data_IF_668289229621
#
_entry.id   IF_668289229621
#
_cell.length_a   1.000
_cell.length_b   1.000
_cell.length_c   1.000
_cell.angle_alpha   90.00
_cell.angle_beta   90.00
_cell.angle_gamma   90.00
#
_symmetry.space_group_name_H-M   'P 1'
#
loop_
_entity.id
_entity.type
_entity.pdbx_description
1 polymer ?
#
# COMPACT_ATOMS: atom_id res chain seq x y z
N UNK A 1 -22.00 -17.67 -15.43
CA UNK A 1 -21.04 -17.80 -16.20
C UNK A 1 -19.28 -17.62 -15.37
N UNK A 2 -18.63 -18.06 -14.74
CA UNK A 2 -17.49 -17.68 -14.17
C UNK A 2 -16.63 -17.00 -15.12
N UNK A 3 -16.33 -15.69 -15.48
CA UNK A 3 -15.06 -15.42 -16.56
C UNK A 3 -13.78 -15.94 -16.44
N UNK A 4 -13.78 -17.06 -17.42
CA UNK A 4 -12.49 -18.00 -18.00
C UNK A 4 -11.17 -16.71 -17.01
N UNK A 5 -10.40 -17.33 -16.24
CA UNK A 5 -9.18 -16.56 -15.80
C UNK A 5 -8.06 -16.60 -17.20
N UNK A 6 -7.99 -15.69 -17.38
CA UNK A 6 -6.98 -15.42 -18.77
C UNK A 6 -5.46 -15.64 -17.69
N UNK A 7 -4.78 -16.47 -18.23
CA UNK A 7 -3.07 -16.41 -17.86
C UNK A 7 -2.13 -15.59 -18.05
N UNK A 8 -2.01 -14.40 -16.71
CA UNK A 8 -1.28 -13.74 -17.55
C UNK A 8 -0.06 -13.75 -17.75
N UNK A 9 0.90 -14.91 -18.18
CA UNK A 9 2.32 -15.36 -18.97
C UNK A 9 1.51 -15.09 -20.55
N UNK A 10 0.52 -15.41 -20.87
CA UNK A 10 0.01 -15.08 -22.45
C UNK A 10 -0.17 -13.72 -22.68
N UNK A 11 -0.66 -13.06 -21.49
CA UNK A 11 -1.43 -11.64 -21.47
C UNK A 11 0.48 -10.82 -22.13
N UNK A 12 1.45 -10.97 -20.97
CA UNK A 12 2.38 -10.36 -21.15
C UNK A 12 3.44 -10.54 -22.65
N UNK A 13 3.37 -11.98 -22.84
CA UNK A 13 4.00 -12.25 -23.76
C UNK A 13 3.38 -11.90 -25.44
N UNK A 14 2.37 -11.68 -24.95
CA UNK A 14 1.43 -10.89 -26.41
C UNK A 14 2.23 -9.39 -26.74
N UNK A 15 2.59 -8.86 -25.44
CA UNK A 15 2.99 -7.40 -25.43
C UNK A 15 4.77 -7.67 -25.29
N UNK A 16 5.15 -8.57 -25.32
CA UNK A 16 6.26 -8.25 -25.77
C UNK A 16 7.15 -7.56 -27.04
N UNK A 17 7.71 -6.83 -26.44
CA UNK A 17 8.56 -5.75 -27.51
C UNK A 17 9.44 -6.80 -27.92
N UNK A 18 9.55 -6.96 -29.05
CA UNK A 18 10.90 -7.89 -29.95
C UNK A 18 11.69 -6.92 -31.07
N UNK A 19 11.54 -5.79 -31.15
CA UNK A 19 11.56 -4.51 -31.75
C UNK A 19 11.61 -3.52 -31.50
N UNK A 20 12.61 -2.40 -31.59
CA UNK A 20 11.97 -1.09 -31.23
C UNK A 20 10.73 -0.16 -31.98
N UNK A 21 9.46 -0.01 -31.00
CA UNK A 21 7.85 -0.05 -31.26
C UNK A 21 8.17 1.32 -32.05
N UNK A 22 7.15 1.90 -33.10
CA UNK A 22 7.33 3.25 -33.38
C UNK A 22 6.33 4.36 -32.47
N UNK A 23 6.15 5.01 -32.20
CA UNK A 23 5.79 5.83 -31.39
C UNK A 23 4.06 5.58 -31.36
N UNK A 24 3.12 5.49 -33.09
CA UNK A 24 2.43 5.11 -33.01
C UNK A 24 2.16 3.61 -32.63
N UNK A 25 3.24 2.90 -32.43
CA UNK A 25 2.59 1.42 -32.03
C UNK A 25 2.39 1.15 -30.36
N UNK A 26 3.33 2.16 -29.89
CA UNK A 26 3.63 2.09 -28.77
C UNK A 26 2.49 2.15 -27.84
N UNK A 27 1.34 3.76 -28.42
CA UNK A 27 0.42 3.91 -27.88
C UNK A 27 -1.17 2.92 -28.10
N UNK A 28 -0.75 2.50 -29.27
CA UNK A 28 -1.60 1.08 -29.35
C UNK A 28 -1.92 -0.19 -28.35
N UNK A 29 -0.25 -0.25 -28.22
CA UNK A 29 0.09 -1.27 -27.06
C UNK A 29 0.19 -0.97 -25.61
N UNK A 30 -0.06 0.53 -25.59
CA UNK A 30 -0.03 0.89 -24.04
C UNK A 30 -1.68 0.48 -23.90
N UNK A 31 -2.62 0.65 -25.23
CA UNK A 31 -4.10 0.94 -24.89
C UNK A 31 -4.86 -0.38 -24.76
N UNK A 32 -3.97 -1.17 -25.31
CA UNK A 32 -4.53 -2.74 -25.78
C UNK A 32 -3.83 -3.58 -24.00
N UNK A 33 -2.83 -3.28 -24.05
CA UNK A 33 -2.43 -3.68 -22.64
C UNK A 33 -3.23 -2.90 -21.18
N UNK A 34 -3.86 -1.71 -21.14
CA UNK A 34 -4.52 -1.21 -19.94
C UNK A 34 -5.95 -1.57 -20.42
N UNK A 35 -6.62 -1.58 -21.24
CA UNK A 35 -7.89 -2.85 -21.55
C UNK A 35 -7.56 -3.92 -21.27
N UNK A 36 -6.68 -4.69 -21.61
CA UNK A 36 -5.96 -6.24 -20.71
C UNK A 36 -6.13 -6.22 -19.89
N UNK A 37 -5.10 -5.61 -18.99
CA UNK A 37 -4.62 -5.78 -17.47
C UNK A 37 -5.29 -4.32 -16.75
N UNK A 38 -5.85 -3.69 -16.87
CA UNK A 38 -6.77 -2.16 -16.18
C UNK A 38 -8.38 -2.85 -15.96
N UNK A 39 -8.85 -4.03 -16.39
CA UNK A 39 -10.01 -4.85 -16.28
C UNK A 39 -9.81 -6.41 -15.81
N UNK A 40 -8.51 -6.61 -15.62
CA UNK A 40 -8.01 -8.11 -15.05
C UNK A 40 -8.22 -7.92 -13.32
N UNK A 41 -9.16 -9.18 -12.98
CA UNK A 41 -8.75 -9.38 -11.31
C UNK A 41 -7.84 -10.59 -11.59
N UNK A 42 -6.53 -10.04 -10.97
CA UNK A 42 -5.54 -11.27 -11.07
C UNK A 42 -5.69 -11.79 -9.56
N UNK A 43 -5.38 -13.00 -9.66
CA UNK A 43 -5.23 -13.75 -9.11
C UNK A 43 -3.86 -13.82 -8.49
N UNK A 44 -3.75 -14.14 -7.04
CA UNK A 44 -1.93 -13.69 -6.12
C UNK A 44 -1.24 -14.76 -7.21
N UNK A 45 -1.51 -16.26 -7.63
CA UNK A 45 0.16 -16.85 -8.18
C UNK A 45 0.52 -15.95 -10.02
N UNK A 46 -1.17 -14.57 -10.49
CA UNK A 46 -1.04 -14.49 -11.45
C UNK A 46 0.03 -13.04 -11.13
N UNK A 47 -0.18 -12.37 -9.93
CA UNK A 47 0.73 -11.30 -9.54
C UNK A 47 2.32 -11.31 -9.63
N UNK A 48 2.32 -12.98 -8.78
CA UNK A 48 3.39 -12.93 -8.58
C UNK A 48 4.63 -13.06 -9.68
N UNK A 49 4.17 -14.25 -10.59
CA UNK A 49 4.82 -14.68 -12.05
C UNK A 49 5.24 -13.22 -12.11
N UNK A 50 4.24 -12.36 -13.00
CA UNK A 50 4.24 -10.89 -13.59
C UNK A 50 5.58 -10.63 -12.22
N UNK A 51 5.47 -10.15 -11.49
CA UNK A 51 6.15 -9.46 -10.63
C UNK A 51 7.53 -9.96 -10.52
N UNK A 52 7.78 -11.34 -10.40
CA UNK A 52 9.24 -11.82 -10.43
C UNK A 52 9.81 -11.55 -11.83
N UNK A 53 9.03 -11.34 -13.14
CA UNK A 53 9.57 -11.41 -14.72
C UNK A 53 9.91 -9.88 -14.41
N UNK A 54 9.36 -8.82 -13.91
CA UNK A 54 9.15 -7.78 -14.37
C UNK A 54 10.10 -7.17 -13.56
N UNK A 55 10.53 -7.43 -12.00
CA UNK A 55 10.89 -6.43 -11.34
C UNK A 55 12.72 -7.62 -10.78
N UNK A 56 12.32 -8.53 -11.38
CA UNK A 56 13.36 -9.31 -11.04
C UNK A 56 13.45 -10.01 -9.73
N UNK A 57 13.84 -11.11 -8.95
CA UNK A 57 14.01 -11.54 -7.70
C UNK A 57 14.92 -10.70 -7.00
N UNK A 58 15.08 -9.30 -6.94
CA UNK A 58 15.51 -8.43 -6.50
C UNK A 58 15.62 -8.46 -4.70
N UNK A 59 16.26 -9.27 -4.10
CA UNK A 59 16.02 -9.26 -2.47
C UNK A 59 16.25 -7.51 -1.89
N UNK A 60 15.99 -6.44 -2.61
CA UNK A 60 15.97 -5.08 -1.51
C UNK A 60 15.49 -5.73 -0.33
N UNK A 61 17.11 -4.85 0.24
CA UNK A 61 16.66 -4.55 2.00
C UNK A 61 16.92 -3.43 2.36
N UNK A 62 15.75 -2.80 2.40
CA UNK A 62 15.56 -1.11 2.58
C UNK A 62 16.11 -1.56 4.34
N UNK A 63 17.12 -0.18 4.49
CA UNK A 63 17.13 0.20 5.93
C UNK A 63 16.22 0.68 6.11
N UNK A 64 15.48 0.08 6.95
CA UNK A 64 14.27 0.96 7.57
C UNK A 64 14.65 1.36 8.77
N UNK A 65 15.61 2.71 9.21
CA UNK A 65 15.29 3.06 10.76
C UNK A 65 14.62 3.58 11.39
N UNK A 66 13.82 4.31 11.27
CA UNK A 66 13.08 5.52 11.56
C UNK A 66 10.97 5.07 12.12
N UNK A 67 11.07 5.04 13.04
CA UNK A 67 9.77 5.36 13.74
C UNK A 67 9.17 6.81 13.03
N UNK A 68 7.51 7.01 12.47
CA UNK A 68 7.10 7.82 12.55
C UNK A 68 7.37 8.75 10.94
N UNK A 69 7.97 8.03 10.13
CA UNK A 69 8.24 8.32 8.54
C UNK A 69 7.27 8.08 8.03
N UNK A 70 6.65 8.14 7.08
CA UNK A 70 5.63 8.13 5.83
C UNK A 70 6.76 7.24 4.64
N UNK A 71 6.17 6.29 4.44
CA UNK A 71 6.93 5.62 3.46
C UNK A 71 6.06 4.73 2.14
N UNK A 72 6.57 4.48 1.24
CA UNK A 72 5.47 3.52 -0.23
C UNK A 72 6.44 2.51 -0.97
N UNK A 73 6.21 1.44 -1.13
CA UNK A 73 6.32 0.45 -1.94
C UNK A 73 5.57 -0.29 -1.82
N UNK A 74 5.98 -1.58 -3.18
CA UNK A 74 5.56 -2.65 -4.06
C UNK A 74 5.70 -3.33 -2.86
N UNK A 75 5.06 -3.95 -2.83
CA UNK A 75 4.68 -4.83 -2.00
C UNK A 75 4.20 -6.69 -1.96
N UNK A 76 4.86 -7.24 -2.23
CA UNK A 76 3.94 -8.90 -2.22
C UNK A 76 3.94 -9.71 -0.93
N UNK A 77 2.58 -10.02 -0.47
CA UNK A 77 2.50 -10.47 0.80
C UNK A 77 3.24 -12.10 0.75
N UNK A 78 3.60 -12.64 1.78
CA UNK A 78 3.81 -14.36 2.15
C UNK A 78 2.60 -15.14 1.57
N UNK A 79 2.00 -15.16 2.12
CA UNK A 79 0.52 -15.16 2.90
C UNK A 79 -0.49 -14.90 1.39
N UNK A 80 0.22 -14.55 0.65
CA UNK A 80 -0.89 -13.71 -0.52
C UNK A 80 -2.31 -14.38 -1.01
N UNK A 81 -2.00 -15.85 -1.38
CA UNK A 81 -2.66 -17.11 -1.64
C UNK A 81 -3.66 -16.82 -0.68
N UNK A 82 -3.98 -17.27 0.51
CA UNK A 82 -4.66 -17.02 1.71
C UNK A 82 -5.25 -16.01 2.22
N UNK A 83 -4.92 -14.42 1.74
CA UNK A 83 -5.15 -13.61 2.60
C UNK A 83 -6.33 -13.09 1.78
N UNK A 84 -7.48 -12.34 2.34
CA UNK A 84 -8.69 -12.12 1.55
C UNK A 84 -8.47 -11.01 0.69
N UNK A 85 -7.82 -9.89 1.03
CA UNK A 85 -7.38 -9.37 0.32
C UNK A 85 -5.90 -8.45 0.48
N UNK A 86 -5.12 -7.34 -0.20
CA UNK A 86 -3.97 -6.68 0.04
C UNK A 86 -3.53 -5.43 -0.64
N UNK A 87 -3.10 -4.20 -0.32
CA UNK A 87 -2.49 -3.54 -0.80
C UNK A 87 -1.15 -3.82 -1.47
N UNK A 88 -0.87 -3.59 -2.51
CA UNK A 88 0.23 -4.14 -3.26
C UNK A 88 1.09 -3.21 -3.77
N UNK A 89 0.63 -1.60 -2.87
CA UNK A 89 1.47 -0.31 -3.03
C UNK A 89 1.28 0.13 -1.77
N UNK A 90 1.76 -0.18 -0.59
CA UNK A 90 1.48 0.17 0.96
C UNK A 90 1.28 1.66 0.64
N UNK A 91 1.14 2.96 1.65
CA UNK A 91 1.80 3.72 2.10
C UNK A 91 1.55 3.59 3.51
N UNK A 92 2.40 3.50 3.89
CA UNK A 92 2.47 2.90 5.53
C UNK A 92 3.00 4.37 5.99
N UNK A 93 2.41 5.00 7.65
CA UNK A 93 3.37 5.21 8.85
C UNK A 93 4.28 4.34 9.81
N UNK A 94 4.98 4.57 9.70
CA UNK A 94 6.01 3.69 10.83
C UNK A 94 5.33 3.60 11.88
N UNK A 95 5.40 2.67 13.11
CA UNK A 95 5.38 2.43 13.90
C UNK A 95 5.78 1.53 14.85
N UNK A 96 6.31 0.92 14.32
CA UNK A 96 7.50 -0.32 15.00
C UNK A 96 8.57 -0.64 13.72
N UNK A 97 9.59 -0.94 14.48
CA UNK A 97 10.86 -1.39 13.42
C UNK A 97 11.13 -2.72 14.47
N UNK A 98 10.60 -4.17 14.45
CA UNK A 98 11.36 -5.08 15.62
C UNK A 98 12.64 -5.16 14.97
N UNK A 99 12.47 -5.69 13.84
CA UNK A 99 14.16 -6.23 13.18
C UNK A 99 14.02 -6.12 12.39
N UNK A 100 15.18 -6.26 11.22
CA UNK A 100 15.48 -6.03 9.97
C UNK A 100 15.08 -6.33 9.25
N UNK A 101 14.25 -7.42 9.36
CA UNK A 101 13.07 -8.17 8.35
C UNK A 101 11.73 -7.91 8.50
N UNK A 102 11.49 -6.92 9.12
CA UNK A 102 9.92 -6.85 9.73
C UNK A 102 9.59 -5.38 10.01
N UNK A 103 8.88 -4.46 9.75
CA UNK A 103 7.90 -3.18 9.80
C UNK A 103 6.38 -3.14 9.73
N UNK A 104 6.19 -2.36 11.29
CA UNK A 104 4.84 -2.40 11.47
C UNK A 104 4.40 -1.30 11.20
N UNK A 105 2.99 -0.88 9.77
CA UNK A 105 2.79 0.51 10.21
C UNK A 105 1.22 0.58 9.69
N UNK A 106 0.57 1.95 10.22
CA UNK A 106 -0.65 2.21 10.02
C UNK A 106 -0.70 2.49 8.14
N UNK A 107 -1.47 1.66 7.33
CA UNK A 107 -1.19 1.63 6.17
C UNK A 107 -2.46 2.44 5.60
N UNK A 108 -2.47 3.61 5.47
CA UNK A 108 -3.17 5.23 5.27
C UNK A 108 -3.95 4.41 4.28
N UNK A 109 -4.04 3.43 3.19
CA UNK A 109 -4.94 3.33 1.44
C UNK A 109 -5.93 2.48 2.29
N UNK A 110 -6.33 1.60 3.26
CA UNK A 110 -6.91 1.08 4.16
C UNK A 110 -8.40 1.88 4.31
N UNK A 111 -7.73 3.40 4.81
CA UNK A 111 -8.71 4.16 4.61
C UNK A 111 -9.49 4.85 3.46
N UNK A 112 -10.70 5.42 4.03
CA UNK A 112 -11.00 6.39 3.02
C UNK A 112 -10.91 7.83 2.88
N UNK A 113 -10.27 8.46 1.81
CA UNK A 113 -9.43 9.52 2.04
C UNK A 113 -9.52 10.66 3.23
N UNK A 114 -11.14 10.57 3.23
CA UNK A 114 -11.50 11.57 4.05
C UNK A 114 -11.22 10.97 5.79
N UNK A 115 -11.20 9.49 5.93
CA UNK A 115 -10.62 8.59 7.86
C UNK A 115 -8.91 9.15 7.38
N UNK A 116 -8.53 8.71 6.26
CA UNK A 116 -6.85 9.11 6.07
C UNK A 116 -6.56 10.25 6.69
N UNK A 117 -7.24 11.13 6.35
CA UNK A 117 -6.79 12.78 6.65
C UNK A 117 -7.14 13.07 8.42
N UNK A 118 -8.00 12.38 8.61
CA UNK A 118 -8.84 12.38 10.35
C UNK A 118 -8.02 11.17 11.20
N UNK A 119 -7.34 10.21 10.43
CA UNK A 119 -6.59 9.43 11.33
C UNK A 119 -5.26 9.62 11.40
N UNK A 120 -4.62 11.08 10.15
CA UNK A 120 -3.45 11.43 9.85
C UNK A 120 -3.33 12.75 11.46
N UNK A 121 -3.95 13.67 11.29
CA UNK A 121 -4.36 14.85 11.74
C UNK A 121 -4.44 14.19 13.38
N UNK A 122 -5.48 13.41 13.63
CA UNK A 122 -5.52 12.92 15.23
C UNK A 122 -4.00 12.43 15.84
N UNK A 123 -2.82 12.37 14.85
CA UNK A 123 -1.50 12.13 15.64
C UNK A 123 -0.57 13.41 15.54
N UNK A 124 -1.29 14.31 14.67
CA UNK A 124 -0.51 15.73 14.86
C UNK A 124 0.28 15.93 15.98
N UNK A 125 -0.43 16.16 16.97
CA UNK A 125 -0.19 16.36 18.36
C UNK A 125 1.34 15.71 18.88
N UNK A 126 1.81 14.48 18.32
CA UNK A 126 3.27 13.50 18.05
C UNK A 126 4.14 13.82 17.44
N UNK A 127 3.80 14.95 16.56
CA UNK A 127 4.73 15.06 15.55
C UNK A 127 6.04 16.20 16.12
N UNK A 128 7.53 15.89 15.57
CA UNK A 128 8.67 16.18 16.01
C UNK A 128 8.86 18.03 15.66
N UNK A 129 8.62 18.08 14.25
CA UNK A 129 8.42 19.66 13.59
C UNK A 129 7.18 20.03 13.11
N UNK A 130 6.63 20.40 13.50
CA UNK A 130 5.32 21.47 13.12
C UNK A 130 5.49 21.98 11.47
N UNK A 131 6.86 22.13 11.15
CA UNK A 131 6.94 23.13 10.27
C UNK A 131 7.59 22.14 8.88
N UNK A 132 7.25 21.15 9.31
CA UNK A 132 7.50 19.94 8.01
C UNK A 132 8.47 20.01 7.32
N UNK A 133 9.56 20.21 8.21
CA UNK A 133 11.24 20.17 7.84
C UNK A 133 11.24 18.87 7.31
N UNK A 134 12.89 18.56 6.80
CA UNK A 134 13.40 17.27 6.41
C UNK A 134 13.32 15.85 7.31
N UNK A 135 13.57 16.85 8.29
CA UNK A 135 13.83 15.66 9.73
C UNK A 135 12.56 15.42 10.33
N UNK A 136 11.78 16.31 9.80
CA UNK A 136 10.13 15.85 10.67
C UNK A 136 9.59 14.49 10.51
N UNK A 137 9.02 13.40 11.75
CA UNK A 137 8.68 12.26 11.96
C UNK A 137 7.68 12.34 13.38
N UNK A 138 6.82 11.29 12.96
CA UNK A 138 5.76 11.74 14.33
C UNK A 138 6.68 10.25 15.11
N UNK A 139 6.51 10.88 16.97
CA UNK A 139 6.70 10.08 17.78
C UNK A 139 5.61 9.11 18.13
N UNK A 140 5.20 8.28 17.23
CA UNK A 140 4.18 7.44 17.04
C UNK A 140 4.66 5.51 16.62
N UNK A 141 4.43 5.28 18.67
CA UNK A 141 5.03 4.25 18.50
C UNK A 141 3.85 3.34 18.93
N UNK A 142 4.20 1.95 18.24
CA UNK A 142 2.82 0.89 18.68
C UNK A 142 2.51 1.02 19.99
N UNK A 143 3.03 0.95 21.11
CA UNK A 143 2.24 1.17 22.87
C UNK A 143 1.32 2.82 22.85
N UNK A 144 1.84 3.50 21.80
CA UNK A 144 1.09 5.13 21.80
C UNK A 144 -0.40 4.72 21.17
N UNK A 145 -0.11 4.23 20.39
CA UNK A 145 -1.56 4.16 19.46
C UNK A 145 -2.56 2.73 19.79
N UNK A 146 -2.06 2.28 20.42
CA UNK A 146 -2.75 1.06 21.31
C UNK A 146 -3.23 1.05 22.65
N UNK A 147 -2.90 1.89 23.51
CA UNK A 147 -3.24 2.53 24.79
C UNK A 147 -3.97 3.96 24.64
N UNK A 148 -3.79 4.96 23.47
CA UNK A 148 -4.54 6.21 23.66
C UNK A 148 -5.83 5.72 22.72
N UNK A 149 -7.23 6.09 23.29
CA UNK A 149 -8.50 6.45 22.48
C UNK A 149 -8.45 7.57 21.60
N UNK A 150 -7.73 8.28 22.01
CA UNK A 150 -6.88 9.71 20.72
C UNK A 150 -6.69 9.00 19.59
N UNK A 151 -6.16 7.79 19.49
CA UNK A 151 -5.12 7.29 18.43
C UNK A 151 -5.45 5.94 17.56
N UNK A 152 -6.47 5.20 18.80
CA UNK A 152 -6.89 4.36 18.29
C UNK A 152 -7.59 4.00 17.02
N UNK A 153 -7.52 5.00 16.22
CA UNK A 153 -8.23 4.99 14.53
C UNK A 153 -6.36 4.38 13.95
N UNK A 154 -5.72 4.91 14.02
CA UNK A 154 -4.51 3.45 13.72
C UNK A 154 -4.41 2.04 13.63
N UNK A 155 -5.09 1.89 14.62
CA UNK A 155 -5.40 0.19 14.84
C UNK A 155 -5.89 -0.62 13.16
N UNK A 156 -6.76 0.36 12.74
CA UNK A 156 -8.21 0.13 11.93
C UNK A 156 -7.15 -0.61 10.40
N UNK A 157 -5.83 0.29 10.30
CA UNK A 157 -5.22 -0.07 8.89
C UNK A 157 -4.03 -0.53 9.48
N UNK A 158 -3.78 -0.88 11.15
CA UNK A 158 -2.19 -1.28 11.30
C UNK A 158 -1.96 -2.54 10.27
N UNK A 159 -0.62 -3.05 9.61
CA UNK A 159 -0.15 -3.95 9.19
C UNK A 159 1.20 -4.12 9.40
N UNK A 160 1.83 -5.90 9.45
CA UNK A 160 3.06 -5.93 9.46
C UNK A 160 3.53 -6.57 8.21
N UNK A 161 4.54 -5.97 7.64
CA UNK A 161 5.24 -6.23 6.19
C UNK A 161 6.57 -7.04 6.56
N UNK A 162 6.67 -8.36 6.00
CA UNK A 162 8.16 -8.55 5.66
C UNK A 162 9.25 -8.02 4.90
N UNK A 163 10.12 -7.32 4.79
CA UNK A 163 11.15 -6.60 4.34
C UNK A 163 11.36 -7.62 2.68
N UNK A 164 11.77 -8.63 3.29
CA UNK A 164 12.09 -9.48 2.03
C UNK A 164 10.79 -9.93 0.56
N UNK A 165 9.42 -9.48 1.44
CA UNK A 165 8.89 -9.60 0.64
C UNK A 165 8.39 -7.99 -0.08
N UNK A 166 9.19 -6.85 -0.09
CA UNK A 166 9.30 -5.76 -0.51
C UNK A 166 9.70 -6.04 -2.18
N UNK A 167 9.36 -5.24 -3.23
CA UNK A 167 9.27 -5.60 -4.55
C UNK A 167 10.20 -4.15 -5.60
N UNK A 168 10.32 -3.07 -4.80
CA UNK A 168 10.53 -2.00 -5.31
C UNK A 168 11.95 -1.47 -4.15
N UNK A 169 12.30 -0.78 -4.85
CA UNK A 169 12.70 0.79 -3.43
C UNK A 169 11.96 1.04 -2.50
N UNK A 170 12.17 1.57 -1.00
CA UNK A 170 11.50 1.98 -0.46
C UNK A 170 11.69 3.60 -0.90
N UNK A 171 10.14 4.28 -1.05
CA UNK A 171 10.84 5.66 -1.09
C UNK A 171 9.75 6.27 0.09
N UNK A 172 10.79 6.93 1.03
CA UNK A 172 10.18 8.05 2.22
C UNK A 172 9.50 9.00 1.25
N UNK A 173 8.57 9.69 1.81
CA UNK A 173 7.85 10.81 1.28
C UNK A 173 8.15 11.36 1.97
N UNK A 174 8.30 12.88 1.45
CA UNK A 174 9.27 14.03 2.67
C UNK A 174 8.42 14.86 3.03
N UNK A 175 8.26 15.02 4.19
CA UNK A 175 6.89 15.36 5.16
C UNK A 175 6.32 16.54 4.62
N UNK A 176 7.32 17.44 3.98
CA UNK A 176 6.01 18.75 3.09
C UNK A 176 4.84 18.64 2.27
N UNK A 177 5.43 16.89 1.77
CA UNK A 177 4.19 16.24 0.40
C UNK A 177 3.53 14.78 1.21
N UNK A 178 3.32 15.07 2.90
CA UNK A 178 2.35 14.17 3.53
C UNK A 178 1.06 13.93 2.96
N UNK A 179 0.60 15.17 2.94
CA UNK A 179 -1.23 15.82 2.90
C UNK A 179 -1.32 15.27 1.38
N UNK A 180 -0.13 15.31 0.70
CA UNK A 180 -0.46 15.30 -0.83
C UNK A 180 -0.82 13.69 -0.97
N UNK A 181 0.26 13.15 -0.61
CA UNK A 181 0.36 11.74 -0.69
C UNK A 181 -0.88 11.05 0.54
N UNK A 182 -1.74 11.66 1.17
CA UNK A 182 -2.24 11.10 1.36
C UNK A 182 -4.25 11.25 0.75
N UNK A 183 -4.02 11.97 0.04
CA UNK A 183 -4.78 12.98 -1.07
C UNK A 183 -4.78 11.48 -2.42
N UNK A 184 -3.46 11.33 -2.86
CA UNK A 184 -3.80 11.15 -4.30
C UNK A 184 -4.25 9.49 -4.08
N UNK A 185 -4.74 9.23 -5.12
CA UNK A 185 -5.53 7.48 -5.05
C UNK A 185 -4.66 6.54 -5.52
N UNK A 186 -3.10 6.64 -4.82
CA UNK A 186 -2.07 5.65 -5.48
C UNK A 186 -2.46 4.22 -4.53
N UNK A 187 -3.78 3.64 -3.98
CA UNK A 187 -3.55 2.33 -3.50
C UNK A 187 -3.96 1.76 -4.61
N UNK A 188 -3.51 0.10 -4.43
CA UNK A 188 -3.18 -0.84 -5.21
C UNK A 188 -3.45 -1.85 -4.40
N UNK A 189 -4.91 -2.10 -4.92
CA UNK A 189 -5.98 -3.19 -3.86
C UNK A 189 -5.58 -4.28 -4.72
N UNK A 190 -6.00 -5.97 -4.27
CA UNK A 190 -5.72 -7.62 -5.36
C UNK A 190 -6.83 -7.98 -4.20
N UNK A 191 -7.57 -8.50 -5.12
CA UNK A 191 -8.60 -9.81 -4.66
C UNK A 191 -9.97 -8.68 -4.13
N UNK A 192 -9.78 -7.34 -3.90
CA UNK A 192 -11.28 -6.79 -3.44
C UNK A 192 -11.21 -5.08 -3.75
N UNK A 193 -11.80 -4.35 -4.50
CA UNK A 193 -12.07 -2.92 -4.68
C UNK A 193 -11.91 -2.35 -3.24
N UNK A 194 -11.08 -1.28 -3.53
CA UNK A 194 -10.55 -0.02 -2.96
C UNK A 194 -12.22 0.29 -1.60
N UNK A 195 -13.13 0.83 -2.14
CA UNK A 195 -14.05 1.42 -1.70
C UNK A 195 -14.73 0.41 -0.80
N UNK A 196 -15.11 -1.08 -0.91
CA UNK A 196 -15.32 -2.18 -0.41
C UNK A 196 -14.41 -2.32 1.14
N UNK A 197 -13.28 -2.07 0.87
CA UNK A 197 -12.14 -2.22 1.84
C UNK A 197 -12.34 -1.21 3.00
N UNK A 198 -12.76 -0.09 2.16
CA UNK A 198 -12.39 1.29 3.00
C UNK A 198 -13.75 1.27 3.55
N UNK A 199 -15.00 1.34 3.04
CA UNK A 199 -15.89 1.14 3.80
C UNK A 199 -16.01 -0.15 5.31
N UNK A 200 -15.00 -1.45 4.90
CA UNK A 200 -15.02 -1.97 5.87
C UNK A 200 -14.00 -1.47 7.33
N UNK A 201 -13.38 -1.02 6.49
CA UNK A 201 -12.41 -0.27 7.67
C UNK A 201 -13.73 1.36 8.56
N UNK A 202 -13.97 1.54 7.75
CA UNK A 202 -14.94 2.84 8.75
C UNK A 202 -15.96 2.33 9.84
N UNK A 203 -16.39 1.27 9.22
CA UNK A 203 -16.81 0.38 10.26
C UNK A 203 -16.12 -0.22 11.55
N UNK A 204 -14.74 -0.59 11.32
CA UNK A 204 -14.01 -1.11 12.13
C UNK A 204 -13.43 0.30 13.23
N UNK A 205 -13.04 1.44 12.66
CA UNK A 205 -12.82 2.71 12.98
C UNK A 205 -14.17 2.97 14.42
N UNK A 206 -14.84 2.62 13.39
CA UNK A 206 -16.70 3.07 14.56
C UNK A 206 -16.53 1.88 15.94
N UNK A 207 -16.25 0.76 15.50
CA UNK A 207 -16.03 0.04 16.41
C UNK A 207 -15.11 0.62 17.43
N UNK A 208 -13.91 1.02 17.20
CA UNK A 208 -12.76 1.10 17.85
C UNK A 208 -13.26 2.28 18.92
N UNK A 209 -13.96 3.00 18.27
CA UNK A 209 -14.27 4.40 18.90
C UNK A 209 -15.59 3.84 20.15
N UNK A 210 -15.85 2.76 20.37
CA UNK A 210 -17.19 2.55 20.79
C UNK A 210 -18.71 3.14 19.89
N UNK A 211 -18.83 3.39 18.95
CA UNK A 211 -19.68 4.05 18.33
C UNK A 211 -20.47 3.04 17.49
N UNK A 212 -21.86 3.39 17.67
CA UNK A 212 -22.48 2.37 17.27
C UNK A 212 -22.79 2.81 15.73
N UNK A 213 -22.83 1.31 15.14
CA UNK A 213 -23.04 1.29 13.60
C UNK A 213 -24.64 1.44 13.26
N UNK A 214 -25.03 3.13 13.03
CA UNK A 214 -26.23 3.74 11.54
C UNK A 214 -25.46 2.66 10.46
#
# INVERSE_FOLDING_TARGET
>A
MAKKQKDPISILEKFKVTKNPSPANAKKMYTEARQELGTAVYTPDVFESYSNRIYGKTEFKPVLKEVGKMITFRYFPQTYKTLPYFDAQPLILIVEVPDKDTVIGVNLHYYSIQERMRTFYSMWPLLTDRNLGEQARFRMYYSIISESKKYIRGLAGLKEYKTNRIRSRVYEINPKYWETALALPTEHFIKKKSHVIQTETSKKIRKLLGESNR
#
